data_IF_997969886416
#
_entry.id   IF_997969886416
#
_cell.length_a   1.000
_cell.length_b   1.000
_cell.length_c   1.000
_cell.angle_alpha   90.00
_cell.angle_beta   90.00
_cell.angle_gamma   90.00
#
_symmetry.space_group_name_H-M   'P 1'
#
loop_
_entity.id
_entity.type
_entity.pdbx_description
1 polymer ?
#
# COMPACT_ATOMS: atom_id res chain seq x y z
N UNK A 1 34.44 -64.88 31.72
CA UNK A 1 35.57 -64.57 32.09
C UNK A 1 36.77 -64.40 31.25
N UNK A 2 37.50 -63.44 31.06
CA UNK A 2 38.28 -62.06 31.49
C UNK A 2 37.51 -60.47 31.70
N UNK A 3 37.75 -59.64 32.79
CA UNK A 3 39.16 -59.18 32.55
C UNK A 3 39.36 -58.28 33.76
N UNK A 4 40.40 -58.34 34.57
CA UNK A 4 40.95 -57.30 35.62
C UNK A 4 40.19 -55.96 36.01
N UNK A 5 40.19 -55.52 36.99
CA UNK A 5 39.68 -54.24 37.53
C UNK A 5 41.24 -53.65 37.45
N UNK A 6 41.32 -52.50 36.97
CA UNK A 6 42.74 -51.27 37.23
C UNK A 6 41.63 -50.38 37.83
N UNK A 7 41.55 -49.84 39.40
CA UNK A 7 41.05 -48.47 39.38
C UNK A 7 42.49 -47.56 39.67
N UNK A 8 43.09 -46.67 38.98
CA UNK A 8 43.69 -46.01 39.46
C UNK A 8 43.39 -44.90 39.92
N UNK A 9 42.78 -43.88 41.09
CA UNK A 9 42.21 -42.91 41.28
C UNK A 9 43.43 -41.92 41.28
N UNK A 10 43.18 -40.58 40.40
CA UNK A 10 43.96 -39.11 40.17
C UNK A 10 42.72 -38.32 40.07
N UNK A 11 42.52 -37.40 41.40
CA UNK A 11 41.39 -36.34 41.59
C UNK A 11 42.41 -35.35 40.88
N UNK A 12 42.15 -34.84 39.71
CA UNK A 12 42.25 -33.06 39.98
C UNK A 12 41.36 -32.31 39.59
N UNK A 13 40.08 -31.50 39.85
CA UNK A 13 39.56 -30.58 39.98
C UNK A 13 40.02 -29.28 39.25
N UNK A 14 39.71 -28.55 38.26
CA UNK A 14 40.31 -27.00 37.99
C UNK A 14 38.94 -26.56 36.87
N UNK A 15 38.13 -25.66 37.56
CA UNK A 15 37.46 -24.00 36.82
C UNK A 15 37.47 -24.11 35.22
N UNK A 16 36.17 -23.84 35.01
CA UNK A 16 35.96 -23.19 34.19
C UNK A 16 33.94 -22.49 34.14
N UNK A 17 34.28 -21.55 34.69
CA UNK A 17 33.11 -20.84 34.82
C UNK A 17 32.94 -20.23 33.65
N UNK A 18 31.89 -20.69 32.63
CA UNK A 18 30.93 -20.43 31.61
C UNK A 18 30.12 -19.42 32.00
N UNK A 19 30.26 -17.51 31.85
CA UNK A 19 29.35 -16.63 31.67
C UNK A 19 28.39 -17.14 30.36
N UNK A 20 27.12 -17.16 30.95
CA UNK A 20 25.88 -17.60 29.12
C UNK A 20 26.24 -15.58 28.57
N UNK A 21 25.63 -15.55 28.00
CA UNK A 21 25.26 -14.40 27.24
C UNK A 21 24.00 -13.58 27.46
N UNK A 22 23.95 -12.47 27.95
CA UNK A 22 22.74 -11.71 28.17
C UNK A 22 21.98 -11.56 26.86
N UNK A 23 21.01 -12.42 26.50
CA UNK A 23 20.12 -12.45 25.59
C UNK A 23 19.54 -10.55 25.71
N UNK A 24 19.98 -9.88 24.85
CA UNK A 24 18.99 -8.65 24.09
C UNK A 24 17.96 -8.96 22.96
N UNK A 25 17.07 -8.52 23.69
CA UNK A 25 16.00 -8.69 23.26
C UNK A 25 15.36 -7.69 22.23
N UNK A 26 16.30 -7.33 21.22
CA UNK A 26 15.72 -6.59 20.45
C UNK A 26 14.85 -5.84 20.04
N UNK A 27 13.51 -5.26 20.46
CA UNK A 27 12.51 -4.92 20.51
C UNK A 27 12.20 -4.17 19.08
N UNK A 28 12.13 -4.92 17.49
CA UNK A 28 11.86 -4.17 16.75
C UNK A 28 10.27 -3.89 16.57
N UNK A 29 10.70 -2.31 16.75
CA UNK A 29 9.56 -1.78 16.55
C UNK A 29 8.81 -1.66 15.04
N UNK A 30 8.10 -2.20 14.87
CA UNK A 30 7.45 -2.12 13.40
C UNK A 30 6.81 -1.17 13.64
N UNK A 31 7.14 -0.05 12.73
CA UNK A 31 6.54 1.57 12.91
C UNK A 31 5.32 0.79 11.19
N UNK A 32 4.09 1.00 12.05
CA UNK A 32 3.34 0.29 11.42
C UNK A 32 3.35 1.58 10.25
N UNK A 33 3.04 1.52 8.79
CA UNK A 33 3.03 2.82 7.92
C UNK A 33 1.65 4.24 8.34
N UNK A 34 2.31 5.18 8.46
CA UNK A 34 1.35 6.16 9.35
C UNK A 34 0.84 5.89 7.66
N UNK A 35 -0.16 5.71 7.17
CA UNK A 35 -1.29 6.00 6.31
C UNK A 35 -1.70 7.50 6.35
N UNK A 36 -0.64 8.06 5.86
CA UNK A 36 -0.82 9.53 5.56
C UNK A 36 -2.48 9.57 5.08
N UNK A 37 -3.27 10.27 5.51
CA UNK A 37 -4.65 10.32 4.51
C UNK A 37 -4.45 11.31 3.05
N UNK A 38 -4.31 10.52 2.37
CA UNK A 38 -4.10 10.97 0.94
C UNK A 38 -4.94 11.90 0.81
N UNK A 39 -5.21 12.53 0.13
CA UNK A 39 -5.99 14.05 -0.14
C UNK A 39 -6.64 13.52 -1.31
N UNK A 40 -5.94 12.78 -2.23
CA UNK A 40 -6.90 12.07 -3.98
C UNK A 40 -6.34 10.37 -3.22
N UNK A 41 -8.14 9.53 -3.48
CA UNK A 41 -7.55 8.24 -3.93
C UNK A 41 -8.27 8.19 -5.12
N UNK A 42 -7.98 6.77 -5.78
CA UNK A 42 -8.66 6.22 -6.95
C UNK A 42 -9.10 4.73 -6.60
N UNK A 43 -11.18 4.75 -6.52
CA UNK A 43 -11.02 3.71 -5.97
C UNK A 43 -11.55 2.46 -7.19
N UNK A 44 -11.63 1.55 -7.26
CA UNK A 44 -11.38 0.57 -7.95
C UNK A 44 -12.64 -0.65 -7.70
N UNK A 45 -13.38 -0.53 -8.07
CA UNK A 45 -14.69 -1.52 -8.32
C UNK A 45 -15.05 -2.55 -8.94
N UNK A 46 -14.45 -4.03 -8.74
CA UNK A 46 -15.13 -4.83 -9.76
C UNK A 46 -16.34 -4.67 -10.09
N UNK A 47 -17.07 -5.27 -11.18
CA UNK A 47 -18.07 -5.92 -11.62
C UNK A 47 -18.31 -6.75 -12.83
N UNK A 48 -19.33 -7.49 -12.84
CA UNK A 48 -19.41 -8.25 -13.73
C UNK A 48 -18.97 -8.09 -15.26
N UNK A 49 -17.62 -8.48 -15.38
CA UNK A 49 -16.99 -8.33 -17.07
C UNK A 49 -16.96 -6.68 -17.04
N UNK A 50 -16.29 -5.69 -16.00
CA UNK A 50 -16.54 -4.50 -16.25
C UNK A 50 -15.89 -3.74 -14.75
N UNK A 51 -14.96 -2.60 -14.80
CA UNK A 51 -14.39 -2.44 -13.36
C UNK A 51 -15.29 -0.71 -13.48
N UNK A 52 -15.50 -0.29 -12.42
CA UNK A 52 -15.37 1.42 -11.96
C UNK A 52 -14.34 2.01 -11.30
N UNK A 53 -14.03 2.90 -12.11
CA UNK A 53 -12.93 4.07 -11.85
C UNK A 53 -13.69 5.36 -11.09
N UNK A 54 -13.11 5.42 -9.81
CA UNK A 54 -14.16 6.53 -9.07
C UNK A 54 -12.88 7.37 -8.45
N UNK A 55 -12.96 8.61 -8.40
CA UNK A 55 -11.73 9.37 -8.56
C UNK A 55 -12.57 9.80 -7.44
N UNK A 56 -11.63 9.87 -5.93
CA UNK A 56 -12.23 10.29 -4.66
C UNK A 56 -11.36 11.08 -4.24
N UNK A 57 -11.60 12.64 -3.51
CA UNK A 57 -11.02 13.12 -2.34
C UNK A 57 -11.89 13.21 -1.26
N UNK A 58 -10.58 12.77 0.18
CA UNK A 58 -10.56 13.07 1.47
C UNK A 58 -9.88 14.04 1.80
N UNK A 59 -10.87 15.15 2.52
CA UNK A 59 -10.04 16.21 2.94
C UNK A 59 -10.66 16.60 5.12
N UNK A 60 -9.21 16.44 5.67
CA UNK A 60 -9.38 16.47 7.13
C UNK A 60 -10.01 18.06 7.65
N UNK A 61 -9.55 19.21 6.43
CA UNK A 61 -10.05 20.41 6.74
C UNK A 61 -11.34 20.68 5.36
N UNK A 62 -12.37 21.89 5.82
CA UNK A 62 -12.86 22.10 4.75
C UNK A 62 -12.04 22.82 3.56
N UNK A 63 -11.61 22.11 2.35
CA UNK A 63 -10.69 22.73 1.03
C UNK A 63 -11.76 22.42 -0.38
N UNK A 64 -11.35 22.80 -1.31
CA UNK A 64 -11.72 23.66 -2.72
C UNK A 64 -10.84 23.25 -3.07
N UNK A 65 -10.91 23.12 -4.55
CA UNK A 65 -9.54 23.13 -5.64
C UNK A 65 -10.56 22.83 -7.04
N UNK A 66 -9.50 22.18 -7.64
CA UNK A 66 -9.64 21.45 -9.30
C UNK A 66 -8.96 20.19 -9.11
N UNK A 67 -9.75 19.09 -9.84
CA UNK A 67 -9.14 18.11 -10.33
C UNK A 67 -9.00 17.37 -11.49
N UNK A 68 -8.19 16.96 -11.97
CA UNK A 68 -8.20 15.91 -13.28
C UNK A 68 -7.97 14.49 -13.09
N UNK A 69 -8.87 13.81 -13.81
CA UNK A 69 -8.87 12.36 -13.76
C UNK A 69 -8.42 12.15 -15.16
N UNK A 70 -7.81 11.61 -15.55
CA UNK A 70 -7.25 10.78 -17.00
C UNK A 70 -6.78 9.34 -16.87
N UNK A 71 -7.39 8.42 -17.40
CA UNK A 71 -7.18 6.93 -17.51
C UNK A 71 -7.39 6.92 -19.16
N UNK A 72 -5.59 5.96 -19.05
CA UNK A 72 -5.19 5.32 -20.49
C UNK A 72 -5.71 4.10 -20.21
N UNK A 73 -6.52 3.52 -21.79
CA UNK A 73 -6.56 2.18 -21.57
C UNK A 73 -5.50 1.58 -22.80
N UNK A 74 -5.24 0.76 -22.87
CA UNK A 74 -4.92 -0.65 -23.70
C UNK A 74 -5.11 -1.89 -23.34
N UNK A 75 -5.41 -2.70 -25.16
CA UNK A 75 -5.91 -4.09 -24.93
C UNK A 75 -5.98 -4.55 -26.82
N UNK A 76 -6.29 -5.56 -26.18
CA UNK A 76 -6.55 -6.05 -27.94
C UNK A 76 -7.81 -5.64 -29.14
N UNK A 77 -8.31 -4.53 -28.01
CA UNK A 77 -9.21 -3.58 -28.96
C UNK A 77 -8.84 -2.38 -29.24
N UNK A 78 -7.88 -2.04 -28.89
CA UNK A 78 -6.59 -0.89 -29.49
C UNK A 78 -6.46 -0.02 -28.06
N UNK A 79 -6.20 1.59 -28.35
CA UNK A 79 -5.78 2.32 -27.03
C UNK A 79 -6.79 3.44 -27.04
N UNK A 80 -7.10 4.18 -25.92
CA UNK A 80 -8.14 5.08 -25.66
C UNK A 80 -7.58 5.90 -24.40
N UNK A 81 -8.38 7.06 -24.69
CA UNK A 81 -7.81 7.70 -23.19
C UNK A 81 -9.14 8.65 -22.98
N UNK A 82 -9.30 8.69 -21.22
CA UNK A 82 -10.13 9.49 -21.03
C UNK A 82 -10.01 10.41 -19.96
N UNK A 83 -10.46 11.65 -20.69
CA UNK A 83 -9.93 12.97 -19.38
C UNK A 83 -11.45 13.71 -18.94
N UNK A 84 -11.37 14.01 -17.66
CA UNK A 84 -12.47 14.78 -16.74
C UNK A 84 -12.12 15.27 -15.67
N UNK A 85 -12.69 16.81 -15.99
CA UNK A 85 -12.25 17.12 -14.60
C UNK A 85 -12.54 18.54 -14.27
N UNK A 86 -12.77 19.35 -13.30
CA UNK A 86 -13.75 20.17 -12.62
C UNK A 86 -13.68 20.74 -11.07
N UNK A 87 -14.41 21.67 -10.98
CA UNK A 87 -13.95 22.15 -9.27
C UNK A 87 -14.64 21.10 -8.48
N UNK A 88 -14.55 21.22 -6.95
CA UNK A 88 -14.93 20.61 -5.99
C UNK A 88 -14.51 21.72 -4.46
N UNK A 89 -15.50 21.29 -4.13
CA UNK A 89 -15.42 21.37 -2.17
C UNK A 89 -15.90 20.19 -1.29
N UNK A 90 -14.84 20.11 -0.56
CA UNK A 90 -15.10 18.88 0.29
C UNK A 90 -15.25 19.45 1.94
N UNK A 91 -15.94 19.36 2.51
CA UNK A 91 -16.06 19.86 4.14
C UNK A 91 -14.89 18.51 5.04
N UNK A 92 -15.02 19.48 5.75
CA UNK A 92 -13.50 18.54 6.70
C UNK A 92 -13.99 17.15 7.46
N UNK A 93 -13.49 16.47 7.17
CA UNK A 93 -13.20 14.88 7.82
C UNK A 93 -14.87 14.31 6.52
N UNK A 94 -14.98 14.78 5.45
CA UNK A 94 -16.28 14.03 4.15
C UNK A 94 -14.70 13.52 3.01
N UNK A 95 -15.69 12.91 2.34
CA UNK A 95 -15.09 12.19 1.62
C UNK A 95 -16.08 12.87 0.37
N UNK A 96 -15.54 13.10 -0.90
CA UNK A 96 -16.48 13.82 -2.27
C UNK A 96 -15.83 12.62 -3.52
N UNK A 97 -16.75 12.56 -4.30
CA UNK A 97 -16.56 12.01 -5.09
C UNK A 97 -16.75 12.78 -6.33
N UNK A 98 -15.50 13.14 -7.13
CA UNK A 98 -15.16 13.78 -8.37
C UNK A 98 -15.79 14.00 -9.86
N UNK A 99 -15.62 12.23 -9.81
CA UNK A 99 -15.91 11.78 -11.27
C UNK A 99 -15.84 10.28 -11.12
N UNK A 100 -16.24 9.43 -12.16
CA UNK A 100 -16.40 7.77 -11.64
C UNK A 100 -16.76 7.54 -13.41
N UNK A 101 -16.31 6.92 -13.95
CA UNK A 101 -16.35 5.96 -15.34
C UNK A 101 -16.70 4.19 -15.49
N UNK A 102 -17.39 4.11 -15.60
CA UNK A 102 -17.48 2.51 -15.92
C UNK A 102 -17.02 1.92 -17.14
N UNK A 103 -15.92 1.08 -17.31
CA UNK A 103 -15.42 0.19 -18.38
C UNK A 103 -15.61 -1.31 -18.42
N UNK A 104 -15.19 -1.89 -19.77
CA UNK A 104 -15.21 -3.11 -20.17
C UNK A 104 -13.68 -3.44 -19.25
N UNK A 105 -13.96 -4.80 -18.64
CA UNK A 105 -13.20 -5.25 -17.86
C UNK A 105 -12.04 -6.07 -18.80
N UNK A 106 -12.84 -6.82 -19.36
CA UNK A 106 -11.82 -8.04 -20.34
C UNK A 106 -10.62 -7.52 -21.48
N UNK A 107 -9.52 -8.22 -20.97
CA UNK A 107 -8.76 -7.87 -22.52
C UNK A 107 -8.06 -6.68 -22.42
N UNK A 108 -8.54 -5.76 -21.53
CA UNK A 108 -7.83 -4.41 -21.45
C UNK A 108 -7.28 -3.98 -19.99
N UNK A 109 -5.79 -3.37 -19.98
CA UNK A 109 -5.65 -2.63 -19.36
C UNK A 109 -5.56 -0.86 -18.87
N UNK A 110 -6.05 -0.64 -17.53
CA UNK A 110 -6.25 0.70 -17.68
C UNK A 110 -5.06 1.28 -16.18
N UNK A 111 -4.68 2.41 -16.92
CA UNK A 111 -3.91 3.24 -15.85
C UNK A 111 -4.83 4.48 -15.78
N UNK A 112 -5.14 5.06 -14.40
CA UNK A 112 -5.91 6.12 -13.92
C UNK A 112 -4.50 7.08 -13.07
N UNK A 113 -4.77 8.31 -13.17
CA UNK A 113 -4.04 9.20 -12.77
C UNK A 113 -4.63 10.26 -12.50
N UNK A 114 -5.18 10.76 -11.22
CA UNK A 114 -5.81 11.66 -10.47
C UNK A 114 -5.03 12.72 -10.02
N UNK A 115 -4.78 13.68 -10.65
CA UNK A 115 -4.64 15.22 -10.00
C UNK A 115 -5.53 16.12 -9.09
N UNK A 116 -5.23 16.48 -8.35
CA UNK A 116 -5.70 17.68 -7.52
C UNK A 116 -5.27 18.74 -6.91
N UNK A 117 -5.42 20.14 -7.30
CA UNK A 117 -4.78 21.01 -7.18
C UNK A 117 -5.69 21.70 -5.86
N UNK A 118 -5.18 21.73 -4.67
CA UNK A 118 -6.46 22.68 -3.55
C UNK A 118 -5.12 23.06 -2.49
N UNK A 119 -5.54 24.97 -2.21
CA UNK A 119 -4.68 25.56 -1.58
C UNK A 119 -3.24 25.60 -2.21
N UNK A 120 -3.21 25.52 -3.37
CA UNK A 120 -2.40 26.07 -4.23
C UNK A 120 -1.22 24.51 -4.52
N UNK A 121 -1.47 23.09 -4.17
CA UNK A 121 -0.83 22.41 -3.81
C UNK A 121 -0.88 21.34 -5.01
N UNK A 122 -0.14 20.82 -5.77
CA UNK A 122 -0.50 19.83 -6.59
C UNK A 122 -0.76 18.32 -5.99
N UNK A 123 -1.68 17.01 -5.71
CA UNK A 123 -1.54 15.94 -4.94
C UNK A 123 -1.76 14.93 -6.63
N UNK A 124 -0.75 14.14 -6.49
CA UNK A 124 -1.46 13.04 -8.06
C UNK A 124 -1.05 11.54 -7.15
N UNK A 125 -2.44 10.65 -7.63
CA UNK A 125 -3.00 9.49 -7.34
C UNK A 125 -2.49 8.49 -8.55
N UNK A 126 -2.08 7.34 -8.82
CA UNK A 126 -2.14 6.56 -9.32
C UNK A 126 -2.78 5.29 -9.19
N UNK A 127 -3.54 4.38 -10.42
CA UNK A 127 -4.08 3.44 -9.87
C UNK A 127 -3.92 2.10 -11.25
N UNK A 128 -3.27 1.35 -11.41
CA UNK A 128 -3.70 0.46 -12.20
C UNK A 128 -4.55 -0.58 -12.14
N UNK A 129 -4.99 -1.18 -13.37
CA UNK A 129 -5.93 -2.28 -13.68
C UNK A 129 -5.76 -3.03 -14.50
N UNK A 130 -6.01 -3.81 -14.36
CA UNK A 130 -5.57 -5.24 -15.55
C UNK A 130 -6.62 -6.20 -15.42
N UNK A 131 -7.03 -7.23 -16.46
CA UNK A 131 -7.87 -8.23 -16.30
C UNK A 131 -6.54 -9.37 -15.86
N UNK A 132 -6.36 -9.92 -15.24
CA UNK A 132 -5.13 -11.03 -14.81
C UNK A 132 -6.20 -12.37 -15.32
#
# INVERSE_FOLDING_TARGET
MPNSVRHSRSLMTLFALCLLPVGAFTEMATAAPTQSSKLCEIKVTPRAGLVSLEAIVRADKTTDGSYTLRIDKTGGGGSSSITQGGDFEVSAGKAATLGSVTLDSRGSSYKAVLEVISGGKSHRCTKQVSDD
#
